data_IF_556156510274
#
_entry.id   IF_556156510274
#
_cell.length_a   1.000
_cell.length_b   1.000
_cell.length_c   1.000
_cell.angle_alpha   90.00
_cell.angle_beta   90.00
_cell.angle_gamma   90.00
#
_symmetry.space_group_name_H-M   'P 1'
#
loop_
_entity.id
_entity.type
_entity.pdbx_description
1 polymer ?
#
# COMPACT_ATOMS: atom_id res chain seq x y z
N UNK A 1 -1.72 -43.44 0.74
CA UNK A 1 -2.21 -41.94 0.54
C UNK A 1 -3.79 -41.58 0.57
N UNK A 2 -4.64 -41.35 1.22
CA UNK A 2 -6.01 -41.26 0.87
C UNK A 2 -6.24 -39.82 0.08
N UNK A 3 -6.13 -40.03 -1.06
CA UNK A 3 -6.65 -38.82 -2.17
C UNK A 3 -7.98 -37.86 -1.76
N UNK A 4 -8.63 -38.33 -1.34
CA UNK A 4 -9.81 -37.50 -1.29
C UNK A 4 -9.78 -36.70 0.57
N UNK A 5 -8.97 -37.53 1.58
CA UNK A 5 -8.54 -36.82 2.46
C UNK A 5 -7.31 -35.32 2.55
N UNK A 6 -6.91 -35.76 1.47
CA UNK A 6 -5.80 -34.55 1.02
C UNK A 6 -6.61 -33.79 0.98
N UNK A 7 -7.68 -33.67 -0.62
CA UNK A 7 -8.07 -32.70 -1.45
C UNK A 7 -9.29 -31.98 -0.43
N UNK A 8 -9.66 -32.60 0.85
CA UNK A 8 -10.58 -32.16 1.86
C UNK A 8 -9.48 -31.02 2.36
N UNK A 9 -8.60 -31.51 2.63
CA UNK A 9 -7.20 -30.05 3.74
C UNK A 9 -7.20 -29.35 2.76
N UNK A 10 -6.65 -29.62 1.66
CA UNK A 10 -6.24 -28.64 0.46
C UNK A 10 -7.44 -27.84 0.98
N UNK A 11 -8.78 -27.74 0.34
CA UNK A 11 -10.38 -27.06 0.51
C UNK A 11 -9.99 -26.78 1.88
N UNK A 12 -10.10 -26.84 2.93
CA UNK A 12 -10.04 -26.65 4.05
C UNK A 12 -9.20 -25.27 4.29
N UNK A 13 -7.68 -25.82 4.04
CA UNK A 13 -6.98 -24.69 3.86
C UNK A 13 -7.47 -23.29 2.92
N UNK A 14 -7.67 -23.54 1.61
CA UNK A 14 -8.20 -22.44 1.12
C UNK A 14 -8.95 -21.66 1.33
N UNK A 15 -10.19 -22.04 2.47
CA UNK A 15 -11.07 -21.89 2.73
C UNK A 15 -10.99 -20.74 4.29
N UNK A 16 -9.32 -21.56 5.12
CA UNK A 16 -9.06 -20.34 5.92
C UNK A 16 -8.10 -19.45 5.58
N UNK A 17 -8.00 -19.46 4.40
CA UNK A 17 -6.78 -18.01 3.69
C UNK A 17 -7.64 -16.89 2.83
N UNK A 18 -8.85 -17.68 2.89
CA UNK A 18 -9.55 -16.70 1.75
C UNK A 18 -10.20 -16.08 2.95
N UNK A 19 -10.51 -16.15 4.18
CA UNK A 19 -11.19 -15.59 5.46
C UNK A 19 -10.60 -14.16 5.49
N UNK A 20 -11.19 -12.93 5.43
CA UNK A 20 -10.49 -11.76 5.95
C UNK A 20 -9.70 -11.89 7.34
N UNK A 21 -8.83 -11.36 7.32
CA UNK A 21 -7.90 -11.11 8.46
C UNK A 21 -8.65 -10.00 9.56
N UNK A 22 -9.01 -10.60 10.30
CA UNK A 22 -9.52 -9.72 11.56
C UNK A 22 -8.76 -9.48 13.00
N UNK A 23 -7.58 -9.81 12.53
CA UNK A 23 -6.44 -9.13 13.89
C UNK A 23 -6.39 -7.88 13.68
N UNK A 24 -6.22 -7.20 14.86
CA UNK A 24 -5.45 -5.96 15.03
C UNK A 24 -4.43 -5.08 14.00
N UNK A 25 -3.89 -4.70 13.48
CA UNK A 25 -3.20 -4.12 12.45
C UNK A 25 -1.65 -4.18 13.25
N UNK A 26 -0.73 -4.36 12.70
CA UNK A 26 0.56 -4.22 13.91
C UNK A 26 0.79 -2.72 13.18
N UNK A 27 2.38 -2.55 13.55
CA UNK A 27 2.96 -1.36 13.10
C UNK A 27 3.84 -1.66 11.55
N UNK A 28 4.07 -3.42 11.39
CA UNK A 28 4.45 -4.01 10.44
C UNK A 28 3.47 -3.73 8.70
N UNK A 29 2.22 -4.33 9.52
CA UNK A 29 1.28 -4.45 8.61
C UNK A 29 0.75 -2.75 7.66
N UNK A 30 0.72 -2.43 8.83
CA UNK A 30 0.67 -0.49 8.39
C UNK A 30 1.70 -0.02 7.55
N UNK A 31 2.98 -0.67 7.82
CA UNK A 31 3.98 -0.52 7.34
C UNK A 31 3.78 -1.05 5.74
N UNK A 32 3.74 -1.96 5.60
CA UNK A 32 3.29 -2.82 4.63
C UNK A 32 2.28 -2.49 3.52
N UNK A 33 1.30 -1.91 4.14
CA UNK A 33 0.00 -1.61 3.80
C UNK A 33 0.69 0.08 2.83
N UNK A 34 1.47 1.21 3.40
CA UNK A 34 2.05 1.90 3.07
C UNK A 34 3.09 1.88 2.14
N UNK A 35 3.63 1.11 2.17
CA UNK A 35 4.37 0.79 0.97
C UNK A 35 4.16 0.56 -0.64
N UNK A 36 3.05 -0.45 -0.10
CA UNK A 36 1.91 -0.74 -1.69
C UNK A 36 0.82 0.11 -1.93
N UNK A 37 1.03 1.17 -1.25
CA UNK A 37 0.38 2.21 -1.57
C UNK A 37 1.13 3.21 -2.48
N UNK A 38 2.46 3.34 -1.97
CA UNK A 38 3.20 4.11 -2.48
C UNK A 38 3.84 4.20 -3.71
N UNK A 39 3.71 2.35 -4.09
CA UNK A 39 4.04 1.88 -5.49
C UNK A 39 3.11 1.96 -5.94
N UNK A 40 1.50 1.72 -6.06
CA UNK A 40 0.77 2.09 -6.73
C UNK A 40 0.63 3.36 -7.08
N UNK A 41 1.12 3.93 -6.47
CA UNK A 41 0.80 5.97 -6.59
C UNK A 41 2.15 6.70 -7.17
N UNK A 42 3.41 5.68 -7.45
CA UNK A 42 4.47 6.37 -8.25
C UNK A 42 4.49 6.81 -9.38
N UNK A 43 3.66 7.06 -9.82
CA UNK A 43 3.41 7.90 -11.30
C UNK A 43 2.36 8.81 -11.12
N UNK A 44 1.64 8.84 -9.84
CA UNK A 44 0.72 9.59 -9.70
C UNK A 44 1.28 11.14 -9.71
N UNK A 45 1.32 12.29 -10.62
CA UNK A 45 1.49 13.31 -10.27
C UNK A 45 1.18 14.03 -9.10
N UNK A 46 -0.21 14.16 -8.34
CA UNK A 46 -0.62 14.33 -7.38
C UNK A 46 -0.01 13.90 -5.93
N UNK A 47 0.56 12.79 -6.20
CA UNK A 47 1.20 11.88 -5.31
C UNK A 47 2.63 12.28 -4.98
N UNK A 48 3.08 12.07 -6.50
CA UNK A 48 4.51 12.89 -6.35
C UNK A 48 4.85 14.10 -5.76
N UNK A 49 3.85 15.08 -5.80
CA UNK A 49 3.79 16.89 -5.46
C UNK A 49 3.39 16.21 -3.58
N UNK A 50 2.28 15.46 -3.43
CA UNK A 50 2.19 15.18 -1.81
C UNK A 50 3.30 14.69 -1.06
N UNK A 51 3.61 13.54 -1.92
CA UNK A 51 5.38 12.91 -1.40
C UNK A 51 6.65 14.08 -1.05
N UNK A 52 6.71 15.27 -1.84
CA UNK A 52 7.44 16.27 -1.51
C UNK A 52 7.08 17.55 -0.99
N UNK A 53 5.82 17.40 -0.46
CA UNK A 53 5.13 19.21 -0.13
C UNK A 53 4.67 18.73 0.91
N UNK A 54 3.81 17.42 1.61
CA UNK A 54 2.70 17.26 2.19
C UNK A 54 2.79 16.38 3.30
N UNK A 55 4.66 16.44 3.50
CA UNK A 55 5.07 15.92 5.15
C UNK A 55 4.97 17.18 5.70
N UNK A 56 4.13 16.76 7.45
CA UNK A 56 3.44 17.67 8.02
C UNK A 56 5.05 18.32 9.04
N UNK A 57 5.85 17.82 8.39
CA UNK A 57 7.44 18.20 9.58
C UNK A 57 8.07 19.02 9.05
N UNK A 58 7.29 19.85 7.33
CA UNK A 58 8.34 20.73 6.80
C UNK A 58 8.49 21.97 7.74
N UNK A 59 9.39 22.50 8.07
CA UNK A 59 9.53 23.96 8.82
C UNK A 59 9.40 25.02 7.59
N UNK A 60 9.29 24.81 6.83
CA UNK A 60 8.77 25.77 5.36
C UNK A 60 7.85 25.14 4.36
N UNK A 61 7.30 26.80 3.66
CA UNK A 61 6.05 26.42 2.68
C UNK A 61 6.85 26.09 1.49
N UNK A 62 6.00 25.11 0.50
CA UNK A 62 6.53 24.87 -0.99
C UNK A 62 6.80 25.67 -1.44
N UNK A 63 8.23 25.96 -1.68
CA UNK A 63 8.17 27.07 -3.59
C UNK A 63 7.74 25.80 -4.29
N UNK A 64 6.72 26.91 -5.27
CA UNK A 64 6.28 26.19 -6.49
C UNK A 64 6.57 26.98 -7.28
N UNK A 65 8.27 26.75 -8.10
CA UNK A 65 8.09 27.52 -9.30
C UNK A 65 7.29 26.93 -10.57
N UNK A 66 6.67 28.32 -11.23
CA UNK A 66 5.77 28.18 -12.46
C UNK A 66 6.65 27.57 -13.44
N UNK A 67 6.66 27.09 -13.86
CA UNK A 67 7.96 26.56 -15.07
C UNK A 67 7.72 27.84 -16.23
N UNK A 68 8.63 28.22 -16.55
CA UNK A 68 8.85 29.01 -18.01
C UNK A 68 7.66 28.75 -18.64
N UNK A 69 6.61 29.55 -19.15
CA UNK A 69 5.51 29.23 -20.16
C UNK A 69 6.57 29.39 -21.52
N UNK A 70 6.73 28.31 -21.70
CA UNK A 70 6.81 28.74 -23.36
C UNK A 70 5.92 29.44 -24.29
N UNK A 71 6.86 30.23 -24.63
CA UNK A 71 6.11 31.30 -26.07
C UNK A 71 5.97 30.74 -27.50
#
# INVERSE_FOLDING_TARGET
MDVEKVIAEIERLERIFSAPDIRPLTSSDISAANRRHDQNLANSPWFQLWQRYGLCCRTEAPSLELGKTER
#
